data_IF_248776324476
#
_entry.id   IF_248776324476
#
_cell.length_a   1.000
_cell.length_b   1.000
_cell.length_c   1.000
_cell.angle_alpha   90.00
_cell.angle_beta   90.00
_cell.angle_gamma   90.00
#
_symmetry.space_group_name_H-M   'P 1'
#
loop_
_entity.id
_entity.type
_entity.pdbx_description
1 polymer ?
#
# COMPACT_ATOMS: atom_id res chain seq x y z
N UNK A 1 30.46 -2.61 7.48
CA UNK A 1 28.97 -2.98 7.76
C UNK A 1 28.99 -4.43 8.86
N UNK A 2 28.82 -5.25 8.37
CA UNK A 2 28.84 -6.91 8.86
C UNK A 2 29.44 -7.07 10.43
N UNK A 3 31.10 -6.79 10.18
CA UNK A 3 32.06 -6.65 11.36
C UNK A 3 31.27 -5.98 12.25
N UNK A 4 31.27 -4.49 12.22
CA UNK A 4 30.65 -4.13 13.20
C UNK A 4 29.29 -4.47 13.94
N UNK A 5 28.27 -4.91 12.82
CA UNK A 5 27.08 -5.23 13.96
C UNK A 5 27.44 -6.53 14.36
N UNK A 6 28.29 -7.37 14.24
CA UNK A 6 28.98 -8.53 14.86
C UNK A 6 29.62 -8.55 15.81
N UNK A 7 30.62 -7.50 16.01
CA UNK A 7 31.36 -6.84 17.73
C UNK A 7 30.07 -5.86 18.56
N UNK A 8 29.41 -5.43 18.00
CA UNK A 8 28.16 -4.64 18.88
C UNK A 8 27.13 -5.49 19.00
N UNK A 9 26.85 -7.02 18.46
CA UNK A 9 25.98 -8.16 18.71
C UNK A 9 24.16 -7.41 18.34
N UNK A 10 24.24 -7.14 17.12
CA UNK A 10 23.70 -5.84 16.79
C UNK A 10 22.97 -7.42 15.43
N UNK A 11 21.97 -7.98 16.07
CA UNK A 11 20.97 -9.02 14.80
C UNK A 11 19.62 -8.24 14.15
N UNK A 12 19.23 -8.42 13.02
CA UNK A 12 18.19 -8.13 12.39
C UNK A 12 17.34 -9.11 12.95
N UNK A 13 15.96 -8.28 13.43
CA UNK A 13 14.72 -8.72 14.05
C UNK A 13 14.26 -9.16 12.52
N UNK A 14 14.12 -9.21 11.31
CA UNK A 14 13.31 -9.34 9.91
C UNK A 14 13.48 -10.76 9.90
N UNK A 15 12.19 -11.32 10.34
CA UNK A 15 11.87 -12.77 9.75
C UNK A 15 11.27 -12.72 8.32
N UNK A 16 11.51 -13.51 7.66
CA UNK A 16 10.94 -13.83 5.81
C UNK A 16 10.03 -14.85 6.15
N UNK A 17 8.88 -14.19 5.82
CA UNK A 17 7.31 -14.94 6.00
C UNK A 17 7.12 -14.72 4.41
N UNK A 18 6.51 -16.03 3.62
CA UNK A 18 5.92 -15.62 2.74
C UNK A 18 4.71 -15.92 2.41
N UNK A 19 3.96 -15.55 3.50
CA UNK A 19 2.65 -15.77 3.55
C UNK A 19 2.16 -14.06 3.32
N UNK A 20 1.71 -14.15 1.85
CA UNK A 20 0.97 -13.04 1.00
C UNK A 20 -0.30 -13.09 1.87
N UNK A 21 -1.31 -12.04 1.86
CA UNK A 21 -2.65 -11.83 2.43
C UNK A 21 -3.59 -11.99 0.96
N UNK A 22 -2.97 -11.73 -0.01
CA UNK A 22 -3.84 -11.74 -1.58
C UNK A 22 -4.73 -12.83 -1.43
N UNK A 23 -5.85 -12.83 -1.20
CA UNK A 23 -6.98 -14.10 -2.20
C UNK A 23 -7.08 -13.92 -3.50
N UNK A 24 -6.62 -14.85 -4.09
CA UNK A 24 -6.96 -15.02 -5.76
C UNK A 24 -8.96 -15.05 -5.66
N UNK A 25 -9.47 -14.70 -6.78
CA UNK A 25 -10.97 -14.72 -6.81
C UNK A 25 -10.84 -16.31 -7.36
N UNK A 26 -11.72 -16.97 -6.98
CA UNK A 26 -11.78 -18.80 -7.59
C UNK A 26 -12.55 -18.62 -8.74
N UNK A 27 -13.44 -17.34 -8.99
CA UNK A 27 -13.84 -17.20 -10.17
C UNK A 27 -14.15 -15.41 -10.77
N UNK A 28 -12.35 -14.78 -11.11
CA UNK A 28 -12.86 -13.44 -11.49
C UNK A 28 -13.92 -13.13 -12.27
N UNK A 29 -14.52 -11.83 -12.25
CA UNK A 29 -15.82 -11.30 -12.67
C UNK A 29 -15.11 -10.72 -13.77
N UNK A 30 -13.76 -9.34 -14.17
CA UNK A 30 -13.03 -8.69 -14.80
C UNK A 30 -11.72 -9.22 -14.69
N UNK A 31 -10.96 -9.18 -15.53
CA UNK A 31 -9.53 -9.29 -15.25
C UNK A 31 -8.58 -7.93 -16.48
N UNK A 32 -8.29 -6.92 -15.96
CA UNK A 32 -7.17 -6.18 -16.47
C UNK A 32 -6.07 -6.37 -17.47
N UNK A 33 -5.77 -5.67 -17.95
CA UNK A 33 -4.12 -5.98 -18.98
C UNK A 33 -3.57 -5.75 -18.07
N UNK A 34 -1.98 -5.97 -18.04
CA UNK A 34 -1.08 -5.51 -17.21
C UNK A 34 -0.51 -3.98 -18.16
N UNK A 35 -1.14 -3.03 -18.16
CA UNK A 35 -0.77 -1.49 -18.92
C UNK A 35 0.59 -1.62 -18.37
N UNK A 36 0.46 -1.41 -16.64
CA UNK A 36 1.80 -0.45 -15.95
C UNK A 36 2.99 -0.86 -16.40
N UNK A 37 3.07 -2.67 -16.76
CA UNK A 37 4.24 -3.06 -17.39
C UNK A 37 5.60 -2.80 -16.50
N UNK A 38 5.16 -2.58 -15.56
CA UNK A 38 6.70 -2.65 -14.23
C UNK A 38 7.17 -1.05 -14.71
N UNK A 39 6.67 -0.37 -15.13
CA UNK A 39 7.02 1.28 -15.63
C UNK A 39 6.79 2.07 -14.07
N UNK A 40 7.51 2.24 -13.41
CA UNK A 40 7.34 2.33 -11.75
C UNK A 40 7.69 4.13 -11.35
N UNK A 41 8.17 4.68 -12.66
CA UNK A 41 8.00 6.05 -12.65
C UNK A 41 6.86 6.52 -12.92
N UNK A 42 6.69 7.71 -12.61
CA UNK A 42 5.61 8.72 -12.79
C UNK A 42 6.21 10.10 -13.29
N UNK A 43 5.51 10.98 -14.50
CA UNK A 43 5.74 12.73 -14.97
C UNK A 43 5.34 13.29 -13.55
N UNK A 44 4.07 13.27 -13.00
CA UNK A 44 2.90 13.80 -12.26
C UNK A 44 2.63 13.04 -11.27
N UNK A 45 2.09 13.61 -10.46
CA UNK A 45 1.46 13.29 -9.14
C UNK A 45 -0.02 13.12 -9.57
N UNK A 46 -0.54 11.63 -8.90
CA UNK A 46 -1.72 11.32 -9.81
C UNK A 46 -1.59 10.58 -10.79
N UNK A 47 -0.85 10.55 -11.44
CA UNK A 47 -0.55 9.84 -12.86
C UNK A 47 -1.07 8.43 -12.63
N UNK A 48 -0.20 8.03 -11.96
CA UNK A 48 0.22 6.32 -11.92
C UNK A 48 -0.28 5.68 -10.04
N UNK A 49 -1.25 5.18 -9.40
CA UNK A 49 -1.33 4.77 -8.45
C UNK A 49 -1.47 3.51 -8.39
N UNK A 50 -0.58 2.69 -7.31
CA UNK A 50 -0.85 1.18 -6.97
C UNK A 50 -1.27 0.93 -5.44
N UNK A 51 -2.44 -0.04 -5.92
CA UNK A 51 -3.44 -0.34 -4.63
C UNK A 51 -2.77 -1.73 -4.14
N UNK A 52 -2.86 -2.30 -2.72
CA UNK A 52 -2.80 -3.84 -1.75
C UNK A 52 -3.40 -3.49 -1.15
N UNK A 53 -3.71 -4.73 -0.39
CA UNK A 53 -4.10 -4.54 1.05
C UNK A 53 -3.05 -5.84 1.80
N UNK A 54 -2.92 -5.39 3.01
CA UNK A 54 -1.99 -6.10 4.15
C UNK A 54 -2.27 -6.65 5.20
N UNK A 55 -2.53 -7.46 5.83
CA UNK A 55 -2.77 -7.93 7.11
C UNK A 55 -1.56 -7.47 8.48
N UNK A 56 -2.12 -7.06 9.81
CA UNK A 56 -1.70 -7.40 10.83
C UNK A 56 -2.79 -7.95 11.83
N UNK A 57 -1.67 -8.44 12.84
CA UNK A 57 -2.50 -9.30 14.11
C UNK A 57 -2.20 -8.44 15.54
N UNK A 58 -3.21 -8.46 16.50
CA UNK A 58 -3.00 -8.11 17.81
C UNK A 58 -3.80 -9.29 18.15
N UNK A 59 -3.04 -9.19 19.54
CA UNK A 59 -3.46 -10.53 20.68
C UNK A 59 -4.58 -9.92 22.16
N UNK A 60 -5.24 -10.55 22.16
CA UNK A 60 -6.39 -10.25 23.27
C UNK A 60 -6.10 -11.29 24.36
N UNK A 61 -5.39 -11.46 24.87
CA UNK A 61 -5.08 -12.62 26.10
C UNK A 61 -3.84 -13.63 25.18
N UNK A 62 -4.66 -14.96 24.88
CA UNK A 62 -4.01 -15.90 23.76
C UNK A 62 -4.54 -15.80 22.79
N UNK A 63 -5.80 -15.15 22.02
CA UNK A 63 -6.24 -15.05 20.66
C UNK A 63 -5.67 -14.50 19.86
N UNK A 64 -5.21 -14.86 18.53
CA UNK A 64 -5.19 -13.79 17.46
C UNK A 64 -5.91 -13.34 16.57
N UNK A 65 -6.17 -11.87 16.87
CA UNK A 65 -7.29 -11.53 15.73
C UNK A 65 -6.28 -10.70 15.01
N UNK A 66 -7.19 -10.19 13.73
CA UNK A 66 -6.55 -9.48 12.58
C UNK A 66 -7.19 -8.21 12.18
N UNK A 67 -6.53 -7.52 11.64
CA UNK A 67 -6.48 -6.31 11.21
C UNK A 67 -5.95 -6.03 9.97
N UNK A 68 -6.97 -5.46 8.69
CA UNK A 68 -6.78 -5.09 7.11
C UNK A 68 -5.98 -3.95 7.35
N UNK A 69 -5.24 -3.38 6.11
CA UNK A 69 -4.72 -2.28 5.48
C UNK A 69 -4.93 -1.86 4.42
N UNK A 70 -6.17 -1.46 3.77
CA UNK A 70 -5.97 -1.39 2.30
C UNK A 70 -5.31 0.33 2.01
N UNK A 71 -4.15 0.38 1.16
CA UNK A 71 -3.35 1.66 0.82
C UNK A 71 -3.61 2.07 -0.82
N UNK A 72 -3.61 2.91 -1.12
CA UNK A 72 -2.62 3.35 -2.35
C UNK A 72 -1.92 4.35 -2.36
N UNK A 73 -0.92 3.88 -3.04
CA UNK A 73 0.58 4.94 -3.60
C UNK A 73 0.94 5.68 -4.89
N UNK A 74 1.17 6.65 -4.97
CA UNK A 74 1.15 7.75 -5.75
C UNK A 74 2.78 7.13 -6.55
N UNK A 75 2.62 6.78 -7.37
CA UNK A 75 4.12 6.60 -8.01
C UNK A 75 4.91 7.72 -8.31
N UNK A 76 4.56 8.71 -8.01
CA UNK A 76 5.23 10.12 -8.55
C UNK A 76 5.86 10.36 -7.47
N UNK A 77 5.09 10.50 -6.08
CA UNK A 77 6.22 11.73 -5.06
C UNK A 77 5.73 10.26 -4.10
N UNK A 78 5.31 8.77 -3.54
CA UNK A 78 5.37 7.94 -3.06
C UNK A 78 5.15 7.99 -2.01
N UNK A 79 3.45 9.42 -1.49
CA UNK A 79 3.17 8.97 -1.11
C UNK A 79 1.74 7.92 -0.61
N UNK A 80 1.48 8.03 0.32
CA UNK A 80 -0.22 7.59 0.84
C UNK A 80 -1.02 8.41 0.46
N UNK A 81 -1.78 8.32 -0.72
CA UNK A 81 -2.64 8.30 -1.42
C UNK A 81 -4.25 8.73 -0.18
N UNK A 82 -4.28 7.37 0.23
CA UNK A 82 -5.46 6.92 0.77
C UNK A 82 -5.24 5.71 1.50
N UNK A 83 -5.64 5.25 2.64
CA UNK A 83 -5.98 3.93 3.05
C UNK A 83 -7.24 3.91 4.01
N UNK A 84 -7.61 2.57 4.49
CA UNK A 84 -8.93 2.55 5.22
C UNK A 84 -7.91 1.10 6.27
N UNK A 85 -8.85 0.96 6.87
CA UNK A 85 -8.31 -0.04 7.97
C UNK A 85 -9.68 -0.77 8.62
N UNK A 86 -10.24 -1.95 8.50
CA UNK A 86 -10.88 -2.78 8.58
C UNK A 86 -10.66 -3.93 9.31
N UNK A 87 -11.57 -4.86 10.18
CA UNK A 87 -11.61 -6.39 10.69
C UNK A 87 -11.70 -7.15 9.80
N UNK A 88 -12.02 -7.02 8.61
CA UNK A 88 -12.24 -7.85 7.72
C UNK A 88 -11.76 -6.90 6.21
N UNK A 89 -11.55 -8.41 5.54
CA UNK A 89 -10.86 -8.30 3.96
C UNK A 89 -12.23 -8.45 3.01
N UNK A 90 -13.11 -7.23 2.77
CA UNK A 90 -14.05 -7.44 2.02
C UNK A 90 -14.07 -6.24 1.14
N UNK A 91 -14.51 -6.36 0.09
CA UNK A 91 -14.84 -5.48 -1.02
C UNK A 91 -15.33 -3.83 -0.33
N UNK A 92 -16.20 -3.77 0.56
CA UNK A 92 -16.38 -2.28 0.88
C UNK A 92 -14.37 -1.72 1.79
N UNK A 93 -14.01 -2.59 2.04
CA UNK A 93 -12.52 -2.01 2.10
C UNK A 93 -12.04 -1.51 1.47
N UNK A 94 -11.47 -2.29 0.06
CA UNK A 94 -10.94 -1.08 -1.20
C UNK A 94 -11.72 -0.26 -1.62
N UNK A 95 -12.77 -0.72 -1.48
CA UNK A 95 -13.81 0.78 -2.38
C UNK A 95 -13.96 1.90 -1.77
N UNK A 96 -13.88 2.01 -0.60
CA UNK A 96 -13.99 2.96 0.62
C UNK A 96 -12.00 3.75 0.55
N UNK A 97 -10.95 2.89 0.36
CA UNK A 97 -9.84 3.87 -0.07
C UNK A 97 -9.56 4.21 -1.60
N UNK A 98 -10.95 3.53 -2.20
CA UNK A 98 -10.61 4.65 -3.57
C UNK A 98 -11.70 5.24 -3.56
N UNK A 99 -12.67 5.94 -3.02
CA UNK A 99 -13.57 6.50 -2.35
C UNK A 99 -12.96 7.87 -1.97
N UNK A 100 -12.15 7.39 -0.56
CA UNK A 100 -11.42 8.28 -0.33
C UNK A 100 -10.10 9.00 -0.98
N UNK A 101 -9.86 8.33 -1.73
CA UNK A 101 -9.08 8.67 -2.82
C UNK A 101 -9.27 9.95 -3.70
N UNK A 102 -10.48 9.29 -4.33
CA UNK A 102 -11.02 10.45 -5.31
C UNK A 102 -11.89 11.28 -4.40
N UNK A 103 -12.20 11.74 -3.36
CA UNK A 103 -12.93 12.75 -2.89
C UNK A 103 -11.81 13.95 -2.45
N UNK A 104 -10.35 13.14 -2.29
CA UNK A 104 -9.15 14.13 -1.90
C UNK A 104 -8.74 14.54 -2.93
N UNK A 105 -8.52 13.53 -4.12
CA UNK A 105 -8.14 14.54 -5.15
C UNK A 105 -9.02 14.55 -6.28
N UNK A 106 -9.95 15.48 -6.93
CA UNK A 106 -11.14 15.72 -7.52
C UNK A 106 -10.28 15.59 -8.71
N UNK A 107 -10.86 14.88 -9.92
CA UNK A 107 -10.70 14.67 -10.97
C UNK A 107 -9.42 14.15 -11.59
N UNK A 108 -8.98 13.30 -10.63
CA UNK A 108 -7.74 12.37 -10.81
C UNK A 108 -8.30 11.14 -11.05
N UNK A 109 -7.65 10.94 -13.01
CA UNK A 109 -7.64 9.91 -13.76
C UNK A 109 -6.51 9.06 -13.54
N UNK A 110 -6.04 8.63 -12.43
CA UNK A 110 -4.24 7.58 -12.75
C UNK A 110 -4.51 6.33 -13.53
N UNK A 111 -3.46 5.57 -13.81
CA UNK A 111 -3.48 4.30 -13.95
C UNK A 111 -3.89 3.24 -13.04
N UNK A 112 -4.68 2.94 -12.69
CA UNK A 112 -4.59 2.51 -11.55
C UNK A 112 -4.19 0.84 -11.57
N UNK A 113 -3.40 0.29 -10.48
CA UNK A 113 -2.98 -0.69 -10.73
C UNK A 113 -2.87 -1.49 -9.21
N UNK A 114 -3.13 -3.04 -9.76
CA UNK A 114 -3.76 -3.97 -8.68
C UNK A 114 -2.97 -5.36 -8.85
N UNK A 115 -2.87 -6.33 -7.89
CA UNK A 115 -2.69 -7.43 -8.11
C UNK A 115 -4.49 -7.78 -8.47
N UNK A 116 -4.29 -9.25 -8.47
CA UNK A 116 -5.37 -9.55 -8.67
C UNK A 116 -6.55 -10.95 -7.54
N UNK A 117 -6.11 -9.73 -6.61
CA UNK A 117 -6.95 -10.58 -5.31
C UNK A 117 -8.59 -9.93 -5.62
N UNK A 118 -9.68 -10.93 -4.59
CA UNK A 118 -10.92 -11.00 -5.30
C UNK A 118 -12.06 -9.43 -5.20
N UNK A 119 -11.12 -8.56 -4.71
CA UNK A 119 -11.65 -7.10 -4.86
C UNK A 119 -11.52 -6.36 -5.91
N UNK A 120 -10.36 -6.47 -6.22
CA UNK A 120 -10.09 -6.04 -7.75
C UNK A 120 -10.24 -6.65 -8.90
N UNK A 121 -10.71 -7.52 -8.76
CA UNK A 121 -11.60 -8.43 -9.95
C UNK A 121 -12.75 -8.73 -9.66
N UNK A 122 -13.86 -7.75 -8.94
CA UNK A 122 -14.84 -7.76 -8.62
C UNK A 122 -15.49 -6.94 -9.76
N UNK A 123 -16.28 -7.21 -10.61
CA UNK A 123 -17.08 -6.02 -11.71
C UNK A 123 -17.93 -4.90 -11.08
N UNK A 124 -18.32 -4.55 -9.65
CA UNK A 124 -18.51 -3.42 -9.55
C UNK A 124 -17.52 -2.52 -9.48
N UNK A 125 -16.28 -3.17 -8.52
CA UNK A 125 -15.17 -1.88 -8.70
C UNK A 125 -14.64 -1.58 -10.23
N UNK A 126 -14.56 -2.48 -10.54
CA UNK A 126 -14.39 -2.39 -12.48
C UNK A 126 -15.20 -1.05 -13.12
N UNK A 127 -16.64 -1.23 -12.79
CA UNK A 127 -17.40 -0.09 -13.45
C UNK A 127 -17.43 1.11 -12.34
N UNK A 128 -17.08 0.71 -11.05
CA UNK A 128 -16.62 2.26 -10.34
C UNK A 128 -15.37 3.28 -10.86
N UNK A 129 -14.07 2.58 -11.09
CA UNK A 129 -13.33 2.98 -11.83
C UNK A 129 -13.28 3.62 -13.22
N UNK A 130 -14.41 2.87 -14.14
CA UNK A 130 -14.80 3.65 -15.42
C UNK A 130 -15.49 4.97 -14.95
N UNK A 131 -16.75 4.62 -14.58
CA UNK A 131 -17.48 6.30 -13.91
C UNK A 131 -16.55 7.41 -13.96
N UNK A 132 -15.22 6.82 -13.03
CA UNK A 132 -14.48 7.97 -12.25
C UNK A 132 -13.42 8.28 -13.45
N UNK A 133 -13.61 7.87 -14.72
CA UNK A 133 -12.27 7.82 -15.73
C UNK A 133 -11.49 7.32 -15.78
N UNK A 134 -10.78 6.17 -14.56
CA UNK A 134 -9.93 5.61 -13.89
C UNK A 134 -9.59 4.53 -15.39
N UNK A 135 -8.20 4.17 -15.66
CA UNK A 135 -7.89 3.01 -15.94
C UNK A 135 -7.96 1.86 -15.39
N UNK A 136 -7.98 0.85 -15.15
CA UNK A 136 -7.58 -0.49 -14.31
C UNK A 136 -6.17 -1.11 -15.23
N UNK A 137 -5.34 -1.54 -13.91
CA UNK A 137 -4.35 -2.43 -14.74
C UNK A 137 -4.39 -3.74 -13.76
N UNK A 138 -4.03 -4.57 -14.38
CA UNK A 138 -3.59 -5.86 -12.93
C UNK A 138 -2.00 -6.51 -13.21
N UNK A 139 -1.48 -6.78 -12.15
CA UNK A 139 -0.43 -7.57 -11.85
C UNK A 139 -0.31 -8.76 -12.76
N UNK A 140 0.31 -9.75 -13.39
CA UNK A 140 0.18 -11.12 -14.18
C UNK A 140 0.28 -12.53 -12.95
N UNK A 141 -0.25 -13.40 -13.66
CA UNK A 141 -0.54 -14.68 -12.36
C UNK A 141 0.36 -15.12 -11.97
N UNK A 142 0.95 -14.92 -10.38
CA UNK A 142 2.37 -15.17 -9.71
C UNK A 142 3.17 -14.02 -10.08
N UNK A 143 3.09 -12.99 -10.14
CA UNK A 143 4.04 -11.92 -10.52
C UNK A 143 4.12 -10.67 -9.32
N UNK A 144 4.60 -11.08 -8.35
CA UNK A 144 4.17 -10.41 -7.14
C UNK A 144 5.21 -8.88 -7.24
N UNK A 145 6.33 -9.29 -8.05
CA UNK A 145 7.27 -7.58 -8.13
C UNK A 145 6.40 -6.95 -9.70
N UNK A 146 5.45 -7.15 -9.87
CA UNK A 146 4.09 -6.41 -10.91
C UNK A 146 4.07 -4.97 -9.52
N UNK A 147 3.78 -5.43 -8.73
CA UNK A 147 3.39 -4.28 -7.45
C UNK A 147 4.74 -4.02 -6.91
N UNK A 148 5.92 -3.99 -6.91
CA UNK A 148 6.97 -3.61 -6.50
C UNK A 148 7.18 -2.59 -5.07
N UNK A 149 6.33 -1.26 -5.86
CA UNK A 149 7.06 -0.46 -4.43
C UNK A 149 5.65 -0.37 -3.34
N UNK A 150 4.26 -0.98 -4.00
CA UNK A 150 3.19 -1.44 -2.81
C UNK A 150 3.80 -2.11 -1.68
N UNK A 151 4.58 -3.37 -2.54
CA UNK A 151 5.22 -4.45 -1.06
C UNK A 151 6.32 -3.76 -0.53
N UNK A 152 7.23 -2.49 -1.21
CA UNK A 152 8.11 -2.12 -0.66
C UNK A 152 7.75 -1.81 0.57
N UNK A 153 6.76 -0.91 0.77
CA UNK A 153 6.32 -0.03 1.38
C UNK A 153 5.81 -0.61 2.69
N UNK A 154 4.96 -1.80 2.19
CA UNK A 154 4.43 -2.56 3.15
C UNK A 154 5.61 -3.40 4.09
N UNK A 155 6.59 -3.56 3.19
CA UNK A 155 8.23 -4.37 4.18
C UNK A 155 8.48 -2.69 5.25
N UNK A 156 8.54 -1.98 4.40
CA UNK A 156 9.16 -0.60 5.61
C UNK A 156 8.26 -0.69 6.34
N UNK A 157 6.77 -0.70 6.54
CA UNK A 157 6.36 -0.01 7.75
C UNK A 157 5.55 -1.23 8.44
N UNK A 158 6.43 -2.54 8.22
CA UNK A 158 6.34 -3.59 8.84
C UNK A 158 7.90 -3.62 9.81
N UNK A 159 8.87 -4.08 8.76
CA UNK A 159 10.22 -3.81 9.71
C UNK A 159 10.60 -2.16 10.77
N UNK A 160 9.89 -1.14 10.24
CA UNK A 160 10.12 -0.02 11.23
C UNK A 160 9.38 -0.16 12.82
N UNK A 161 8.37 -0.83 12.55
CA UNK A 161 6.63 -0.44 13.64
C UNK A 161 6.43 -1.63 13.83
N UNK A 162 6.19 -2.57 12.85
CA UNK A 162 5.33 -3.79 13.78
C UNK A 162 5.90 -5.11 13.58
N UNK A 163 7.14 -5.66 12.80
CA UNK A 163 8.14 -6.58 13.49
C UNK A 163 8.58 -6.52 14.87
N UNK A 164 8.81 -7.81 15.45
CA UNK A 164 9.42 -7.48 16.90
C UNK A 164 8.53 -6.86 17.83
N UNK A 165 7.55 -6.23 17.90
CA UNK A 165 6.10 -6.13 18.49
C UNK A 165 4.93 -7.11 18.94
N UNK A 166 4.84 -7.16 20.19
CA UNK A 166 3.38 -7.85 20.34
C UNK A 166 2.37 -6.66 20.73
N UNK A 167 1.18 -6.40 19.69
CA UNK A 167 0.36 -5.63 20.05
C UNK A 167 -0.90 -6.50 21.13
N UNK A 168 -1.45 -5.69 21.89
CA UNK A 168 -2.01 -6.11 22.43
C UNK A 168 -3.92 -6.16 22.56
N UNK A 169 -3.86 -4.75 22.05
CA UNK A 169 -5.55 -4.35 21.96
C UNK A 169 -4.99 -3.54 20.62
N UNK A 170 -6.61 -3.77 19.63
CA UNK A 170 -6.46 -3.19 18.17
C UNK A 170 -6.13 -1.47 18.29
N UNK A 171 -6.94 -0.56 19.16
CA UNK A 171 -6.63 0.62 19.49
C UNK A 171 -5.05 1.01 19.46
N UNK A 172 -4.27 0.28 19.60
CA UNK A 172 -2.78 0.69 19.69
C UNK A 172 -2.30 0.46 18.14
N UNK A 173 -2.43 -0.61 18.13
CA UNK A 173 -2.28 -1.75 16.54
C UNK A 173 -2.45 -0.48 15.50
N UNK A 174 -3.91 0.17 15.34
CA UNK A 174 -4.67 0.55 14.38
C UNK A 174 -3.45 2.57 14.60
N UNK A 175 -3.96 2.84 16.00
CA UNK A 175 -2.92 4.08 15.86
C UNK A 175 -1.36 4.05 15.35
N UNK A 176 -0.71 2.69 15.75
CA UNK A 176 0.12 2.55 15.02
C UNK A 176 0.66 3.06 13.58
N UNK A 177 -0.47 2.15 12.75
CA UNK A 177 -0.49 2.15 11.10
C UNK A 177 -0.68 3.42 11.63
N UNK A 178 -1.78 4.55 11.75
CA UNK A 178 -1.92 5.91 11.14
C UNK A 178 -0.85 6.68 11.55
N UNK A 179 0.32 6.67 12.83
CA UNK A 179 0.80 7.89 12.81
C UNK A 179 2.46 7.19 12.21
N UNK A 180 2.53 6.16 11.91
CA UNK A 180 3.36 5.36 10.70
C UNK A 180 3.19 5.96 9.33
N UNK A 181 2.02 5.70 9.03
CA UNK A 181 1.74 6.72 7.70
C UNK A 181 1.45 8.12 7.89
N UNK A 182 1.38 8.89 8.43
CA UNK A 182 1.64 10.27 8.78
C UNK A 182 3.35 10.44 8.67
N UNK A 183 3.36 9.79 9.69
CA UNK A 183 5.10 9.60 9.39
C UNK A 183 6.06 9.76 8.06
N UNK A 184 5.38 8.69 7.24
CA UNK A 184 5.68 8.40 5.87
C UNK A 184 5.59 8.99 5.31
N UNK A 185 4.61 9.53 5.13
CA UNK A 185 4.09 10.86 4.20
C UNK A 185 4.83 12.36 4.26
N UNK A 186 5.08 12.48 5.70
CA UNK A 186 5.55 14.13 6.00
C UNK A 186 7.22 14.13 6.76
N UNK A 187 7.59 13.15 7.44
CA UNK A 187 8.73 12.99 7.92
C UNK A 187 9.71 11.84 7.57
N UNK A 188 9.43 10.91 6.79
CA UNK A 188 10.23 10.26 6.28
C UNK A 188 11.62 10.11 5.15
N UNK A 189 12.32 10.66 5.06
CA UNK A 189 12.99 11.28 3.77
C UNK A 189 13.48 9.61 3.27
N UNK A 190 13.04 9.86 1.50
CA UNK A 190 13.43 9.14 0.88
C UNK A 190 14.88 9.04 -0.32
N UNK A 191 16.06 8.17 -0.44
CA UNK A 191 16.88 8.60 -1.59
C UNK A 191 16.44 8.66 -2.95
N UNK A 192 15.33 7.73 -3.33
CA UNK A 192 15.09 7.84 -4.49
C UNK A 192 14.24 9.43 -4.51
N UNK A 193 14.04 9.56 -3.62
CA UNK A 193 13.04 11.03 -4.03
C UNK A 193 14.25 12.38 -3.90
N UNK A 194 15.18 12.18 -3.92
CA UNK A 194 16.46 13.22 -3.59
C UNK A 194 16.30 13.66 -1.83
N UNK A 195 16.20 12.42 -1.44
CA UNK A 195 16.46 13.09 0.29
C UNK A 195 14.97 13.88 0.95
N UNK A 196 13.88 13.74 -0.16
CA UNK A 196 12.74 14.42 0.14
C UNK A 196 11.76 13.79 0.62
N UNK A 197 10.94 14.45 1.80
CA UNK A 197 9.79 13.23 2.03
C UNK A 197 9.00 13.35 1.02
N UNK A 198 7.74 12.23 0.62
CA UNK A 198 6.64 12.03 -0.23
C UNK A 198 5.85 13.47 -0.31
N UNK A 199 5.70 14.28 0.72
CA UNK A 199 4.69 15.04 0.87
C UNK A 199 5.58 16.71 0.32
N UNK A 200 6.87 16.71 0.98
CA UNK A 200 8.10 17.86 0.23
C UNK A 200 7.88 17.50 -1.24
N UNK A 201 8.11 16.23 -1.64
CA UNK A 201 8.39 16.12 -3.23
C UNK A 201 6.85 16.56 -3.83
N UNK A 202 5.71 16.42 -3.61
CA UNK A 202 4.37 16.78 -3.76
C UNK A 202 4.20 17.95 -3.72
N UNK A 203 4.88 18.59 -2.86
CA UNK A 203 4.46 20.38 -2.76
C UNK A 203 5.60 20.91 -3.79
N UNK A 204 6.46 20.87 -4.18
CA UNK A 204 7.36 21.10 -4.78
C UNK A 204 6.50 21.16 -6.39
N UNK A 205 6.42 20.11 -6.74
CA UNK A 205 5.87 19.68 -7.75
C UNK A 205 4.09 20.26 -7.85
N UNK A 206 3.61 21.03 -6.88
CA UNK A 206 2.07 21.87 -6.94
C UNK A 206 2.73 23.51 -7.30
N UNK A 207 4.27 23.63 -6.69
CA UNK A 207 4.49 25.23 -6.76
C UNK A 207 5.02 25.55 -8.23
N UNK A 208 5.43 23.93 -9.07
CA UNK A 208 6.32 24.49 -10.12
C UNK A 208 4.95 24.61 -11.80
N UNK A 209 3.91 23.43 -11.52
CA UNK A 209 3.07 23.42 -12.63
C UNK A 209 1.75 24.60 -12.00
#
# INVERSE_FOLDING_TARGET
MLRICRKLNIKSTIKYSNNGCTRQAANPQYIAENILNREFTAKAPNEKWLTDVTEFHYYIGMERHKVYLSAILDLYDRRIVSYVIRDKNNNALVFDTVDNALLRNPGAQPLFHSDRGFQYTNRTFHTKLVNAGITQSMSRIAKCIDNGPMEGFWGILKRERYYGKRFTDRGTLVKMIEDYIDYYNNKRLQRNLGILTPMEKHEIYLQVA
#
